data_IF_106890251345
#
_entry.id   IF_106890251345
#
_cell.length_a   1.000
_cell.length_b   1.000
_cell.length_c   1.000
_cell.angle_alpha   90.00
_cell.angle_beta   90.00
_cell.angle_gamma   90.00
#
_symmetry.space_group_name_H-M   'P 1'
#
loop_
_entity.id
_entity.type
_entity.pdbx_description
1 polymer ?
#
# COMPACT_ATOMS: atom_id res chain seq x y z
N UNK A 1 54.44 -17.96 18.41
CA UNK A 1 53.11 -17.27 18.46
C UNK A 1 52.34 -16.43 17.33
N UNK A 2 51.55 -17.66 16.81
CA UNK A 2 50.78 -16.82 15.21
C UNK A 2 49.68 -17.18 15.23
N UNK A 3 48.78 -18.56 16.11
CA UNK A 3 47.68 -19.20 15.41
C UNK A 3 46.35 -18.47 16.20
N UNK A 4 46.38 -17.73 16.80
CA UNK A 4 45.26 -17.22 17.19
C UNK A 4 44.28 -15.70 16.55
N UNK A 5 45.13 -14.87 15.88
CA UNK A 5 44.60 -13.74 15.12
C UNK A 5 43.79 -14.11 13.95
N UNK A 6 43.39 -15.16 13.49
CA UNK A 6 42.94 -15.34 12.23
C UNK A 6 40.85 -15.34 12.74
N UNK A 7 40.69 -16.21 13.82
CA UNK A 7 39.29 -16.64 14.40
C UNK A 7 38.82 -15.23 14.16
N UNK A 8 39.15 -14.32 14.91
CA UNK A 8 38.09 -13.19 15.30
C UNK A 8 38.01 -12.43 14.20
N UNK A 9 38.61 -12.63 12.76
CA UNK A 9 38.34 -11.73 11.63
C UNK A 9 37.12 -12.54 11.04
N UNK A 10 37.00 -13.48 10.69
CA UNK A 10 35.96 -14.46 9.98
C UNK A 10 34.45 -14.07 10.70
N UNK A 11 34.32 -14.69 11.77
CA UNK A 11 33.36 -14.06 12.50
C UNK A 11 32.35 -12.56 12.59
N UNK A 12 33.42 -11.54 12.51
CA UNK A 12 32.98 -10.14 12.11
C UNK A 12 33.00 -10.12 10.81
N UNK A 13 32.92 -10.43 9.66
CA UNK A 13 32.60 -10.51 8.44
C UNK A 13 31.66 -11.50 8.57
N UNK A 14 30.97 -12.10 8.99
CA UNK A 14 29.92 -13.12 8.63
C UNK A 14 29.07 -12.31 10.05
N UNK A 15 29.00 -11.79 10.67
CA UNK A 15 28.05 -10.38 11.36
C UNK A 15 27.90 -9.76 10.69
N UNK A 16 28.68 -8.99 10.03
CA UNK A 16 29.03 -7.88 8.79
C UNK A 16 27.46 -8.70 7.26
N UNK A 17 27.88 -9.80 7.22
CA UNK A 17 26.98 -10.19 6.12
C UNK A 17 25.01 -10.43 6.69
N UNK A 18 25.34 -10.94 7.52
CA UNK A 18 23.98 -11.19 8.49
C UNK A 18 23.45 -10.04 8.77
N UNK A 19 23.82 -8.54 9.36
CA UNK A 19 23.06 -7.23 9.33
C UNK A 19 22.74 -6.80 8.02
N UNK A 20 23.77 -6.66 7.16
CA UNK A 20 23.42 -6.53 5.90
C UNK A 20 21.59 -7.32 4.83
N UNK A 21 22.31 -8.63 5.27
CA UNK A 21 21.19 -9.54 4.57
C UNK A 21 19.58 -8.85 5.64
N UNK A 22 19.58 -9.03 7.01
CA UNK A 22 18.75 -8.24 7.63
C UNK A 22 17.90 -7.03 7.90
N UNK A 23 18.70 -5.88 6.70
CA UNK A 23 18.36 -4.48 7.00
C UNK A 23 17.94 -4.79 5.47
N UNK A 24 17.99 -5.20 4.33
CA UNK A 24 17.45 -5.85 3.17
C UNK A 24 15.95 -6.61 2.85
N UNK A 25 16.28 -7.42 3.94
CA UNK A 25 15.23 -8.38 3.74
C UNK A 25 14.02 -7.15 4.61
N UNK A 26 14.07 -6.68 5.76
CA UNK A 26 13.25 -5.64 6.11
C UNK A 26 12.83 -4.43 5.10
N UNK A 27 13.49 -4.23 4.23
CA UNK A 27 13.36 -3.14 3.58
C UNK A 27 12.57 -3.26 2.12
N UNK A 28 12.56 -5.03 1.99
CA UNK A 28 11.64 -5.73 0.76
C UNK A 28 10.42 -5.54 1.84
N UNK A 29 9.96 -6.05 2.54
CA UNK A 29 8.71 -6.52 3.60
C UNK A 29 8.37 -5.26 3.76
N UNK A 30 8.66 -4.42 3.98
CA UNK A 30 7.93 -3.04 4.57
C UNK A 30 7.90 -2.30 3.01
N UNK A 31 8.08 -2.35 2.18
CA UNK A 31 7.77 -2.20 0.45
C UNK A 31 6.84 -3.30 -0.10
N UNK A 32 6.59 -3.93 0.45
CA UNK A 32 5.67 -5.01 -0.08
C UNK A 32 4.33 -4.83 0.63
N UNK A 33 4.46 -4.36 2.18
CA UNK A 33 3.12 -4.22 2.63
C UNK A 33 2.79 -2.53 2.21
N UNK A 34 3.77 -1.79 1.77
CA UNK A 34 3.16 -0.14 1.08
C UNK A 34 2.16 -0.24 0.27
N UNK A 35 3.05 -1.27 -0.60
CA UNK A 35 2.30 -1.36 -2.17
C UNK A 35 0.83 -2.34 -1.45
N UNK A 36 0.86 -3.20 -1.14
CA UNK A 36 -0.45 -3.57 -0.51
C UNK A 36 -1.71 -3.08 -0.12
N UNK A 37 -1.32 -2.23 1.33
CA UNK A 37 -2.04 -1.10 1.62
C UNK A 37 -2.57 -0.22 0.22
N UNK A 38 -1.39 0.61 -0.35
CA UNK A 38 -1.91 1.09 -1.47
C UNK A 38 -3.04 0.62 -2.42
N UNK A 39 -2.76 -0.81 -2.53
CA UNK A 39 -4.16 -1.58 -3.38
C UNK A 39 -5.21 -1.57 -2.92
N UNK A 40 -5.30 -1.90 -1.33
CA UNK A 40 -6.21 -1.73 -0.15
C UNK A 40 -7.38 -0.58 -0.52
N UNK A 41 -6.51 0.70 -0.65
CA UNK A 41 -7.11 1.53 -0.46
C UNK A 41 -8.09 2.41 -2.04
N UNK A 42 -7.55 1.11 -2.98
CA UNK A 42 -8.88 1.74 -3.93
C UNK A 42 -10.02 1.68 -3.91
N UNK A 43 -10.73 2.49 -4.07
CA UNK A 43 -12.02 2.68 -3.68
C UNK A 43 -13.06 1.99 -4.96
N UNK A 44 -13.89 0.99 -5.06
CA UNK A 44 -14.42 0.40 -6.16
C UNK A 44 -16.01 0.27 -5.18
N UNK A 45 -16.87 0.78 -5.95
CA UNK A 45 -18.72 1.03 -5.87
C UNK A 45 -18.98 0.05 -5.22
N UNK A 46 -19.90 -0.74 -4.86
CA UNK A 46 -21.02 -1.48 -4.18
C UNK A 46 -21.13 -2.38 -5.51
N UNK A 47 -21.92 -1.90 -6.26
CA UNK A 47 -22.33 -2.82 -7.61
C UNK A 47 -21.22 -3.53 -8.37
N UNK A 48 -20.14 -2.64 -8.66
CA UNK A 48 -18.66 -2.99 -9.00
C UNK A 48 -18.22 -4.12 -8.29
N UNK A 49 -18.47 -4.18 -7.03
CA UNK A 49 -17.63 -5.46 -5.75
C UNK A 49 -18.39 -6.71 -6.22
N UNK A 50 -19.66 -6.15 -6.12
CA UNK A 50 -20.67 -7.58 -6.36
C UNK A 50 -20.15 -8.32 -7.37
N UNK A 51 -20.09 -7.89 -8.52
CA UNK A 51 -20.26 -8.01 -10.38
C UNK A 51 -18.56 -8.88 -10.04
N UNK A 52 -17.59 -8.08 -9.51
CA UNK A 52 -15.81 -8.98 -9.41
C UNK A 52 -16.00 -9.90 -8.27
N UNK A 53 -16.68 -10.24 -7.20
CA UNK A 53 -16.47 -11.17 -6.50
C UNK A 53 -17.47 -12.64 -6.97
N UNK A 54 -18.47 -11.86 -8.02
CA UNK A 54 -19.11 -13.46 -8.72
C UNK A 54 -18.06 -13.75 -9.65
N UNK A 55 -17.53 -12.83 -10.50
CA UNK A 55 -16.84 -13.13 -11.39
C UNK A 55 -15.23 -14.06 -10.97
N UNK A 56 -15.01 -13.81 -10.17
CA UNK A 56 -14.19 -14.35 -9.21
C UNK A 56 -14.53 -15.52 -8.98
N UNK A 57 -15.30 -15.83 -8.32
CA UNK A 57 -15.64 -16.85 -7.70
C UNK A 57 -16.26 -17.98 -9.08
N UNK A 58 -16.58 -17.05 -10.04
CA UNK A 58 -16.75 -18.83 -10.97
C UNK A 58 -15.22 -18.60 -11.84
N UNK A 59 -14.17 -18.42 -11.58
CA UNK A 59 -13.06 -18.13 -12.15
C UNK A 59 -12.74 -17.35 -13.13
N UNK A 60 -13.77 -16.35 -13.10
CA UNK A 60 -13.48 -15.23 -14.56
C UNK A 60 -12.33 -14.34 -14.39
N UNK A 61 -11.22 -14.65 -14.01
CA UNK A 61 -10.01 -13.86 -13.55
C UNK A 61 -9.72 -12.36 -14.42
N UNK A 62 -10.21 -12.72 -15.74
CA UNK A 62 -9.76 -11.43 -17.09
C UNK A 62 -10.98 -10.80 -17.19
N UNK A 63 -12.19 -11.57 -16.87
CA UNK A 63 -13.28 -10.42 -16.71
C UNK A 63 -13.43 -9.51 -15.60
N UNK A 64 -13.23 -10.00 -14.26
CA UNK A 64 -12.85 -9.35 -13.17
C UNK A 64 -11.50 -8.11 -13.14
N UNK A 65 -10.35 -8.60 -13.55
CA UNK A 65 -9.65 -7.59 -13.74
C UNK A 65 -10.08 -6.41 -14.99
N UNK A 66 -10.49 -6.77 -15.71
CA UNK A 66 -11.00 -6.31 -16.46
C UNK A 66 -11.83 -5.00 -16.47
N UNK A 67 -12.87 -5.60 -15.44
CA UNK A 67 -14.23 -4.70 -14.75
C UNK A 67 -13.64 -3.62 -14.10
N UNK A 68 -12.46 -3.87 -13.08
CA UNK A 68 -11.55 -3.36 -12.21
C UNK A 68 -10.96 -2.25 -12.79
N UNK A 69 -10.53 -2.41 -13.78
CA UNK A 69 -9.16 -1.41 -14.62
C UNK A 69 -10.32 -0.48 -14.95
N UNK A 70 -11.82 -0.60 -15.84
CA UNK A 70 -12.74 0.20 -16.38
C UNK A 70 -13.39 1.04 -15.24
N UNK A 71 -13.50 0.32 -13.72
CA UNK A 71 -14.33 1.10 -13.02
C UNK A 71 -13.35 2.36 -12.10
N UNK A 72 -11.90 1.56 -12.05
CA UNK A 72 -11.31 2.65 -11.24
C UNK A 72 -10.31 3.60 -11.83
N UNK A 73 -10.14 3.03 -13.05
CA UNK A 73 -8.96 3.56 -14.34
C UNK A 73 -7.88 3.92 -13.43
N UNK A 74 -7.36 2.39 -12.55
CA UNK A 74 -5.60 2.55 -12.11
C UNK A 74 -5.09 1.12 -13.20
N UNK A 75 -4.09 1.18 -13.43
CA UNK A 75 -2.85 0.63 -13.79
C UNK A 75 -3.40 -0.82 -13.89
N UNK A 76 -2.99 -1.94 -15.10
CA UNK A 76 -3.32 -3.22 -14.87
C UNK A 76 -2.22 -4.07 -13.67
N UNK A 77 -1.31 -3.92 -13.44
CA UNK A 77 -0.78 -4.31 -12.69
C UNK A 77 -1.77 -4.04 -11.27
N UNK A 78 -2.14 -2.88 -11.02
CA UNK A 78 -2.64 -2.64 -9.39
C UNK A 78 -4.09 -3.23 -9.63
N UNK A 79 -4.94 -3.39 -10.81
CA UNK A 79 -6.01 -3.86 -11.15
C UNK A 79 -5.64 -5.57 -10.48
N UNK A 80 -4.59 -6.02 -11.06
CA UNK A 80 -4.95 -7.48 -10.61
C UNK A 80 -4.52 -7.54 -9.23
N UNK A 81 -3.58 -6.34 -8.76
CA UNK A 81 -3.12 -6.65 -7.23
C UNK A 81 -4.33 -6.77 -6.35
N UNK A 82 -5.43 -5.72 -6.75
CA UNK A 82 -7.12 -5.72 -6.46
C UNK A 82 -8.09 -6.79 -6.29
N UNK A 83 -7.67 -7.73 -7.85
CA UNK A 83 -8.63 -8.54 -8.28
C UNK A 83 -8.31 -9.31 -6.99
N UNK A 84 -6.29 -10.04 -6.68
CA UNK A 84 -6.36 -11.01 -5.66
C UNK A 84 -6.75 -10.95 -4.45
N UNK A 85 -6.32 -9.32 -4.54
CA UNK A 85 -6.94 -9.42 -2.67
C UNK A 85 -8.36 -9.48 -2.71
N UNK A 86 -9.33 -9.01 -3.06
CA UNK A 86 -10.40 -9.71 -3.44
C UNK A 86 -10.88 -10.84 -3.86
N UNK A 87 -10.39 -11.87 -4.30
CA UNK A 87 -10.61 -13.44 -4.16
C UNK A 87 -10.06 -14.21 -2.73
N UNK A 88 -9.01 -13.13 -2.00
CA UNK A 88 -8.29 -13.59 -0.36
C UNK A 88 -9.43 -12.89 0.43
N UNK A 89 -10.42 -12.27 -0.11
CA UNK A 89 -11.72 -11.79 0.60
C UNK A 89 -11.21 -10.18 1.49
N UNK A 90 -10.67 -9.75 0.57
CA UNK A 90 -10.70 -8.58 0.95
C UNK A 90 -12.07 -7.14 0.70
N UNK A 91 -12.47 -6.71 1.30
CA UNK A 91 -13.77 -5.95 0.66
C UNK A 91 -13.07 -4.34 0.47
N UNK A 92 -12.54 -3.72 -0.98
CA UNK A 92 -12.18 -2.43 -1.43
C UNK A 92 -13.35 -1.71 -0.52
N UNK A 93 -12.70 -0.48 -0.14
CA UNK A 93 -13.30 0.51 0.43
C UNK A 93 -14.18 1.16 -0.66
N UNK A 94 -16.16 1.70 -0.65
CA UNK A 94 -16.81 1.62 -1.62
C UNK A 94 -16.49 3.70 -2.35
N UNK A 95 -15.73 4.24 -1.14
CA UNK A 95 -15.31 5.87 -1.85
C UNK A 95 -13.99 6.34 -0.87
N UNK A 96 -13.43 7.46 -1.25
CA UNK A 96 -12.23 7.74 -0.55
C UNK A 96 -12.52 8.33 0.73
N UNK A 97 -13.81 8.55 1.47
CA UNK A 97 -14.09 8.56 2.82
C UNK A 97 -13.80 7.28 3.55
N UNK A 98 -14.32 5.75 3.01
CA UNK A 98 -13.72 5.09 3.63
C UNK A 98 -12.29 4.57 3.47
N UNK A 99 -11.65 4.51 2.29
CA UNK A 99 -10.46 4.57 1.99
C UNK A 99 -9.67 5.28 3.25
N UNK A 100 -9.94 6.40 3.43
CA UNK A 100 -9.11 7.66 4.65
C UNK A 100 -9.55 6.89 5.65
N UNK A 101 -10.71 5.86 6.29
CA UNK A 101 -10.99 5.47 7.88
C UNK A 101 -10.36 4.25 7.43
N UNK A 102 -9.71 3.36 6.59
CA UNK A 102 -9.11 2.33 6.26
C UNK A 102 -7.80 2.78 6.40
N UNK A 103 -7.15 4.11 5.76
CA UNK A 103 -6.06 4.54 6.33
C UNK A 103 -5.88 4.87 7.61
N UNK A 104 -6.47 6.00 8.54
CA UNK A 104 -6.67 5.64 9.50
C UNK A 104 -6.36 4.52 10.22
N UNK A 105 -7.41 3.47 10.47
CA UNK A 105 -7.11 2.34 11.22
C UNK A 105 -5.67 1.92 10.73
N UNK A 106 -5.52 1.77 9.77
CA UNK A 106 -3.70 1.04 9.23
C UNK A 106 -2.74 1.92 10.13
N UNK A 107 -2.90 3.19 9.29
CA UNK A 107 -1.21 4.36 9.79
C UNK A 107 -2.01 5.38 10.23
N UNK A 108 -2.41 5.09 11.90
CA UNK A 108 -3.23 6.58 12.66
C UNK A 108 -2.27 7.89 12.43
N UNK A 109 -0.57 7.69 12.59
CA UNK A 109 -0.02 8.84 12.54
C UNK A 109 0.49 9.65 11.47
N UNK A 110 0.36 8.67 10.68
CA UNK A 110 0.46 9.12 9.38
C UNK A 110 -0.65 10.11 8.80
N UNK A 111 -1.84 9.47 9.38
CA UNK A 111 -3.37 10.43 8.83
C UNK A 111 -3.30 11.40 10.31
N UNK A 112 -3.16 11.56 11.57
CA UNK A 112 -2.84 12.63 12.14
C UNK A 112 -1.41 13.76 11.83
N UNK A 113 -0.17 13.22 11.07
CA UNK A 113 0.50 14.27 10.39
C UNK A 113 -0.43 14.80 9.54
N UNK A 114 -0.47 13.67 8.59
CA UNK A 114 -1.14 14.89 7.22
C UNK A 114 -2.17 15.64 7.44
N UNK A 115 -3.18 15.44 8.44
CA UNK A 115 -3.91 16.20 9.25
C UNK A 115 -3.56 17.72 9.53
N UNK A 116 -2.55 17.44 10.37
CA UNK A 116 -2.25 18.31 10.75
C UNK A 116 -1.10 19.47 9.88
N UNK A 117 -0.99 18.73 8.77
CA UNK A 117 0.02 19.21 7.52
C UNK A 117 -0.83 20.17 6.92
N UNK A 118 -2.06 19.67 6.79
CA UNK A 118 -2.75 20.17 6.09
C UNK A 118 -3.78 21.39 6.47
N UNK A 119 -3.92 21.68 7.77
CA UNK A 119 -4.15 22.85 8.64
C UNK A 119 -3.10 23.68 8.96
N UNK A 120 -1.66 23.36 8.75
CA UNK A 120 -0.62 24.45 8.67
C UNK A 120 -0.31 25.00 7.52
N UNK A 121 -0.41 24.24 6.54
CA UNK A 121 0.06 24.07 5.77
C UNK A 121 -0.86 23.95 3.96
N UNK A 122 -1.79 24.05 4.40
CA UNK A 122 -2.99 23.54 3.32
C UNK A 122 -2.64 22.35 2.45
N UNK A 123 -3.76 21.86 1.26
CA UNK A 123 -3.59 21.30 1.11
C UNK A 123 -3.27 20.18 -0.16
N UNK A 124 -2.20 21.28 -0.78
CA UNK A 124 -1.07 20.48 -1.47
C UNK A 124 0.68 20.02 -0.51
N UNK A 125 0.22 20.59 0.88
CA UNK A 125 1.61 20.12 1.35
C UNK A 125 1.19 18.77 1.80
N UNK A 126 -0.02 18.77 2.67
CA UNK A 126 -0.76 17.30 3.07
C UNK A 126 -0.57 16.71 1.95
N UNK A 127 -1.03 16.51 0.88
CA UNK A 127 -0.51 16.21 -0.54
C UNK A 127 0.53 15.55 -0.83
N UNK A 128 1.52 16.02 -0.61
CA UNK A 128 2.85 16.53 -0.87
C UNK A 128 3.69 15.43 0.02
N UNK A 129 3.08 15.39 1.59
CA UNK A 129 3.65 14.70 3.04
C UNK A 129 2.60 13.34 2.64
N UNK A 130 1.68 13.28 2.32
CA UNK A 130 0.98 11.33 2.06
C UNK A 130 1.79 10.87 1.11
N UNK A 131 2.12 11.47 -0.03
CA UNK A 131 3.19 10.80 -1.19
C UNK A 131 4.14 10.26 -0.50
N UNK A 132 5.17 11.03 -0.37
CA UNK A 132 6.44 10.43 0.70
C UNK A 132 5.75 9.52 1.49
N UNK A 133 5.32 8.51 1.75
CA UNK A 133 4.83 7.99 3.22
C UNK A 133 4.19 6.68 2.45
N UNK A 134 3.74 7.03 1.05
CA UNK A 134 2.89 5.91 0.18
C UNK A 134 2.48 6.17 -0.93
N UNK A 135 2.95 5.12 -1.82
CA UNK A 135 3.36 5.05 -3.00
C UNK A 135 2.19 4.99 -4.25
N UNK A 136 1.70 6.06 -3.34
CA UNK A 136 0.23 6.89 -4.35
C UNK A 136 0.54 8.16 -5.46
N UNK A 137 -0.19 8.18 -6.36
CA UNK A 137 -0.17 8.75 -7.07
C UNK A 137 -0.49 10.31 -6.84
N UNK A 138 -0.23 11.45 -7.90
CA UNK A 138 -0.95 12.59 -7.16
C UNK A 138 -2.37 12.56 -7.66
N UNK A 139 -2.91 12.15 -8.30
CA UNK A 139 -4.80 12.00 -8.71
C UNK A 139 -5.44 11.24 -7.38
N UNK A 140 -4.84 9.68 -6.79
CA UNK A 140 -5.39 9.30 -5.70
C UNK A 140 -4.91 10.22 -4.37
N UNK A 141 -3.66 10.57 -4.23
CA UNK A 141 -3.64 11.52 -2.88
C UNK A 141 -4.49 12.25 -2.64
N UNK A 142 -4.44 13.37 -3.85
CA UNK A 142 -5.26 14.29 -4.79
C UNK A 142 -7.18 13.73 -3.60
N UNK A 143 -7.33 12.45 -4.16
CA UNK A 143 -8.69 11.85 -4.09
C UNK A 143 -9.06 11.99 -2.49
N UNK A 144 -7.98 10.80 -1.61
CA UNK A 144 -7.69 10.74 -0.27
C UNK A 144 -7.63 11.87 0.31
N UNK A 145 -6.93 12.99 0.49
CA UNK A 145 -6.78 14.25 1.30
C UNK A 145 -8.41 15.09 1.33
N UNK A 146 -9.33 14.66 -0.27
CA UNK A 146 -10.38 15.49 -0.75
C UNK A 146 -11.53 14.76 0.60
N UNK A 147 -11.48 13.10 0.65
CA UNK A 147 -12.17 12.20 1.39
C UNK A 147 -11.90 12.38 2.86
N UNK A 148 -11.19 13.12 3.71
CA UNK A 148 -11.29 12.86 5.11
C UNK A 148 -11.83 13.58 5.32
N UNK A 149 -13.23 14.09 4.91
CA UNK A 149 -14.65 15.10 5.42
C UNK A 149 -15.92 14.47 5.43
N UNK A 150 -15.44 13.37 4.49
CA UNK A 150 -17.10 12.66 4.09
C UNK A 150 -17.13 11.94 4.51
#
# INVERSE_FOLDING_TARGET
MEALSFVGSALLVLGGILWAAGAIARGSARSSAEHDLTVRLIPVEHETREVVTEQLRRGNNVRAVSRLRRATGVPLTRARALARSMAGGTVPPANHSESWELLRAQRPELVAETERVHEQHGRYAAIRHLRRHLPVGLAAGNQLVRGRHG
#
